data_IF_421771874051
#
_entry.id   IF_421771874051
#
_cell.length_a   1.000
_cell.length_b   1.000
_cell.length_c   1.000
_cell.angle_alpha   90.00
_cell.angle_beta   90.00
_cell.angle_gamma   90.00
#
_symmetry.space_group_name_H-M   'P 1'
#
loop_
_entity.id
_entity.type
_entity.pdbx_description
1 polymer ?
#
# COMPACT_ATOMS: atom_id res chain seq x y z
N UNK A 1 -8.37 2.43 12.04
CA UNK A 1 -7.39 1.68 13.01
C UNK A 1 -5.85 2.47 13.68
N UNK A 2 -5.29 3.73 12.86
CA UNK A 2 -3.95 4.05 12.85
C UNK A 2 -2.75 3.38 13.11
N UNK A 3 -2.85 2.60 12.21
CA UNK A 3 -1.67 0.98 12.27
C UNK A 3 -0.23 1.93 11.70
N UNK A 4 0.84 1.31 12.24
CA UNK A 4 2.33 2.23 11.92
C UNK A 4 3.11 0.96 11.02
N UNK A 5 3.11 0.85 10.64
CA UNK A 5 3.85 -0.14 9.59
C UNK A 5 5.39 0.39 9.52
N UNK A 6 6.14 -0.12 9.92
CA UNK A 6 7.68 -0.03 10.08
C UNK A 6 8.42 -0.44 8.81
N UNK A 7 9.49 -0.08 7.87
CA UNK A 7 10.16 -0.54 6.78
C UNK A 7 10.96 -2.05 7.02
N UNK A 8 10.93 -2.47 8.30
CA UNK A 8 11.12 -3.81 8.52
C UNK A 8 10.17 -5.10 8.51
N UNK A 9 9.02 -4.45 8.75
CA UNK A 9 7.91 -5.40 8.43
C UNK A 9 7.83 -5.17 7.03
N UNK A 10 8.19 -4.85 5.86
CA UNK A 10 7.98 -4.79 4.69
C UNK A 10 8.97 -6.25 3.88
N UNK A 11 8.11 -7.23 3.39
CA UNK A 11 9.45 -7.99 3.10
C UNK A 11 10.04 -7.83 1.91
N UNK A 12 10.05 -7.14 1.10
CA UNK A 12 11.13 -6.00 0.17
C UNK A 12 11.09 -4.72 0.88
N UNK A 13 12.92 -4.42 -0.01
CA UNK A 13 13.72 -3.59 0.50
C UNK A 13 13.15 -1.91 -0.41
N UNK A 14 12.90 -1.23 0.34
CA UNK A 14 12.79 -0.19 -0.99
C UNK A 14 13.94 0.81 -0.53
N UNK A 15 14.52 1.69 -1.35
CA UNK A 15 15.22 2.69 -0.94
C UNK A 15 14.53 3.42 -0.54
N UNK A 16 15.20 5.21 0.50
CA UNK A 16 14.76 6.55 1.06
C UNK A 16 14.77 7.32 -0.04
N UNK A 17 13.91 7.34 -0.55
CA UNK A 17 14.27 8.74 -1.77
C UNK A 17 13.84 10.11 -0.72
N UNK A 18 15.15 10.52 -0.33
CA UNK A 18 14.95 12.02 0.62
C UNK A 18 14.34 13.12 -0.37
N UNK A 19 14.08 13.40 -1.29
CA UNK A 19 13.56 14.20 -1.63
C UNK A 19 11.65 14.28 -1.61
N UNK A 20 11.49 13.32 -1.83
CA UNK A 20 9.93 12.77 -1.04
C UNK A 20 9.31 13.03 0.23
N UNK A 21 10.73 12.72 1.05
CA UNK A 21 10.26 12.96 2.46
C UNK A 21 9.55 14.33 2.95
N UNK A 22 9.54 15.12 2.46
CA UNK A 22 9.04 16.13 2.66
C UNK A 22 7.70 16.65 2.07
N UNK A 23 7.35 15.44 1.03
CA UNK A 23 6.60 15.85 0.73
C UNK A 23 4.88 15.45 1.49
N UNK A 24 3.82 16.08 0.91
CA UNK A 24 2.52 15.78 1.69
C UNK A 24 2.42 14.48 1.78
N UNK A 25 2.38 13.47 2.54
CA UNK A 25 1.18 12.27 3.28
C UNK A 25 0.35 11.76 2.32
N UNK A 26 -0.04 10.62 1.75
CA UNK A 26 -1.10 10.05 1.37
C UNK A 26 -2.44 11.07 2.13
N UNK A 27 -2.96 11.29 1.50
CA UNK A 27 -4.39 12.28 2.60
C UNK A 27 -5.82 11.25 2.34
N UNK A 28 -5.57 10.32 1.38
CA UNK A 28 -6.60 9.10 1.29
C UNK A 28 -6.84 9.30 0.14
N UNK A 29 -8.51 8.72 -0.34
CA UNK A 29 -9.22 8.70 -1.63
C UNK A 29 -9.00 9.92 -2.49
N UNK A 30 -8.88 11.32 -1.79
CA UNK A 30 -9.34 12.31 -2.79
C UNK A 30 -7.63 13.22 -3.07
N UNK A 31 -6.36 12.00 -2.86
CA UNK A 31 -5.12 12.49 -3.10
C UNK A 31 -4.68 12.05 -4.44
N UNK A 32 -4.74 12.69 -5.27
CA UNK A 32 -4.46 12.88 -6.88
C UNK A 32 -2.81 12.86 -6.83
N UNK A 33 -2.27 12.98 -6.07
CA UNK A 33 -0.23 12.86 -6.07
C UNK A 33 -0.15 11.58 -6.69
N UNK A 34 1.12 11.95 -7.60
CA UNK A 34 1.78 10.66 -8.15
C UNK A 34 2.23 9.40 -7.34
N UNK A 35 2.25 8.31 -7.19
CA UNK A 35 2.34 7.84 -6.30
C UNK A 35 3.89 6.64 -6.62
N UNK A 36 5.10 6.82 -6.02
CA UNK A 36 6.10 6.17 -6.36
C UNK A 36 5.93 4.36 -5.51
N UNK A 37 6.43 3.98 -6.23
CA UNK A 37 6.19 2.62 -5.92
C UNK A 37 8.05 2.36 -5.70
N UNK A 38 8.47 2.76 -6.14
CA UNK A 38 9.73 2.25 -5.89
C UNK A 38 10.47 3.24 -4.12
N UNK A 39 9.80 4.04 -4.16
CA UNK A 39 10.00 4.74 -2.79
C UNK A 39 9.38 4.63 -1.49
N UNK A 40 10.08 4.23 -0.06
CA UNK A 40 9.20 3.85 0.87
C UNK A 40 8.83 4.91 1.12
N UNK A 41 8.83 6.10 1.37
CA UNK A 41 8.38 7.23 1.90
C UNK A 41 6.90 7.42 1.69
N UNK A 42 6.21 7.04 -0.12
CA UNK A 42 5.06 6.71 -0.28
C UNK A 42 4.91 5.63 0.03
N UNK A 43 5.46 3.78 0.23
CA UNK A 43 5.07 2.68 0.01
C UNK A 43 4.23 2.80 1.54
N UNK A 44 4.87 3.06 2.29
CA UNK A 44 4.44 3.06 3.86
C UNK A 44 3.25 3.79 4.49
N UNK A 45 3.10 5.01 3.56
CA UNK A 45 1.94 6.01 4.44
C UNK A 45 0.61 4.92 3.32
N UNK A 46 0.59 4.12 2.08
CA UNK A 46 -0.44 3.92 1.35
C UNK A 46 -0.25 2.81 1.96
N UNK A 47 0.68 1.75 2.48
CA UNK A 47 0.25 0.26 2.64
C UNK A 47 -0.47 0.16 4.40
N UNK A 48 0.09 1.68 5.17
CA UNK A 48 -1.05 1.58 6.27
C UNK A 48 -2.50 2.47 6.13
N UNK A 49 -2.60 2.94 5.01
CA UNK A 49 -4.10 3.37 4.72
C UNK A 49 -4.96 1.94 4.53
N UNK A 50 -4.03 0.90 3.47
CA UNK A 50 -5.20 0.13 2.77
C UNK A 50 -5.31 -0.56 3.90
N UNK A 51 -4.04 -1.12 4.99
CA UNK A 51 -4.17 -1.78 5.55
C UNK A 51 -5.51 -1.67 6.60
N UNK A 52 -5.51 -0.24 7.04
CA UNK A 52 -6.38 0.56 8.18
C UNK A 52 -7.78 0.48 7.34
N UNK A 53 -8.00 0.48 5.99
CA UNK A 53 -9.14 0.33 5.77
C UNK A 53 -9.99 -1.33 5.26
N UNK A 54 -8.81 -2.39 5.27
CA UNK A 54 -9.03 -3.30 5.61
C UNK A 54 -9.13 -4.27 7.21
N UNK A 55 -9.25 -3.07 7.85
CA UNK A 55 -9.19 -3.51 9.37
C UNK A 55 -8.07 -4.72 9.92
N UNK A 56 -6.92 -5.07 9.09
CA UNK A 56 -5.91 -5.92 9.24
C UNK A 56 -4.45 -5.17 9.59
N UNK A 57 -3.87 -6.21 10.77
CA UNK A 57 -2.60 -5.96 10.86
C UNK A 57 -1.35 -6.99 10.86
N UNK A 58 -2.66 -7.65 10.35
CA UNK A 58 -1.02 -9.19 10.10
C UNK A 58 0.08 -8.83 8.58
N UNK A 59 0.97 -9.60 9.24
CA UNK A 59 2.25 -9.63 7.96
C UNK A 59 1.60 -10.25 6.66
N UNK A 60 0.45 -11.26 6.82
CA UNK A 60 0.53 -12.17 5.72
C UNK A 60 0.03 -11.03 4.78
N UNK A 61 -1.54 -10.04 5.19
CA UNK A 61 -1.94 -9.50 3.87
C UNK A 61 -0.86 -8.48 3.72
N UNK A 62 0.04 -7.57 4.30
CA UNK A 62 0.89 -6.52 4.23
C UNK A 62 1.56 -7.57 3.18
N UNK A 63 2.49 -8.40 3.18
CA UNK A 63 3.51 -9.25 2.75
C UNK A 63 2.44 -9.73 0.73
N UNK A 64 1.39 -9.97 1.03
CA UNK A 64 0.02 -10.28 0.11
C UNK A 64 0.21 -8.90 -0.85
N UNK A 65 -0.18 -7.62 -0.59
CA UNK A 65 -0.08 -6.20 -0.67
C UNK A 65 0.67 -5.72 -1.18
N UNK A 66 2.43 -6.27 -0.76
CA UNK A 66 3.68 -5.90 -1.52
C UNK A 66 3.44 -6.46 -2.44
N UNK A 67 3.16 -7.73 -2.60
CA UNK A 67 3.61 -8.47 -3.61
C UNK A 67 2.54 -7.82 -5.10
N UNK A 68 1.52 -7.99 -4.48
CA UNK A 68 0.54 -7.31 -5.54
C UNK A 68 0.95 -6.38 -6.33
N UNK A 69 1.59 -5.05 -5.38
CA UNK A 69 1.96 -3.72 -5.77
C UNK A 69 3.46 -3.85 -6.95
N UNK A 70 3.88 -4.82 -6.64
CA UNK A 70 5.91 -4.98 -7.10
C UNK A 70 5.07 -5.55 -8.43
N UNK A 71 4.30 -6.72 -8.66
CA UNK A 71 3.74 -7.79 -9.58
C UNK A 71 2.81 -7.89 -10.57
N UNK A 72 1.85 -7.31 -10.00
CA UNK A 72 0.49 -6.96 -10.34
C UNK A 72 -0.18 -5.82 -11.03
N UNK A 73 0.71 -4.45 -10.27
CA UNK A 73 0.51 -3.22 -10.28
C UNK A 73 0.57 -3.02 -11.69
N UNK A 74 -0.58 -2.30 -12.35
CA UNK A 74 0.12 -2.08 -13.83
C UNK A 74 0.63 -0.66 -13.97
N UNK A 75 1.36 -0.40 -14.58
CA UNK A 75 3.00 0.40 -14.48
C UNK A 75 1.95 1.49 -15.16
N UNK A 76 0.55 1.80 -15.65
CA UNK A 76 -0.03 2.90 -16.38
C UNK A 76 -0.49 3.60 -15.06
N UNK A 77 -0.70 2.85 -14.03
CA UNK A 77 -1.30 3.29 -12.58
C UNK A 77 -0.18 3.86 -11.68
N UNK A 78 -0.13 5.42 -11.84
CA UNK A 78 0.71 6.23 -11.63
C UNK A 78 -0.03 6.81 -9.90
N UNK A 79 -1.29 7.16 -10.23
CA UNK A 79 -1.95 7.79 -8.97
C UNK A 79 -2.01 7.39 -8.02
N UNK A 80 -1.95 7.96 -6.79
CA UNK A 80 -2.37 7.67 -5.50
C UNK A 80 -3.61 6.85 -5.57
N UNK A 81 -4.70 7.55 -5.43
CA UNK A 81 -6.21 6.54 -5.41
C UNK A 81 -6.75 5.56 -6.21
N UNK A 82 -5.94 5.40 -7.12
CA UNK A 82 -6.01 4.49 -8.42
C UNK A 82 -5.43 3.52 -7.45
N UNK A 83 -3.57 3.59 -7.19
CA UNK A 83 -3.65 2.94 -6.46
C UNK A 83 -4.20 1.54 -5.05
N UNK A 84 -4.35 2.97 -4.51
CA UNK A 84 -5.16 2.58 -3.02
C UNK A 84 -6.58 1.61 -3.55
N UNK A 85 -7.43 1.95 -4.42
CA UNK A 85 -8.93 1.62 -5.11
C UNK A 85 -8.07 -0.28 -5.41
N UNK A 86 -7.48 -0.30 -6.03
CA UNK A 86 -6.94 -1.25 -6.78
C UNK A 86 -6.21 -2.37 -5.84
N UNK A 87 -5.29 -2.22 -4.81
CA UNK A 87 -4.93 -2.65 -3.37
C UNK A 87 -6.25 -3.04 -2.78
N UNK A 88 -6.88 -2.42 -1.83
CA UNK A 88 -7.76 -2.20 -1.32
C UNK A 88 -9.23 -3.26 -1.98
N UNK A 89 -9.18 -3.64 -3.60
CA UNK A 89 -9.83 -4.09 -4.05
C UNK A 89 -9.57 -5.49 -3.66
N UNK A 90 -8.48 -5.77 -4.56
CA UNK A 90 -7.76 -7.17 -4.39
C UNK A 90 -7.79 -7.94 -3.15
N UNK A 91 -7.44 -6.97 -2.34
CA UNK A 91 -7.20 -7.73 -0.54
C UNK A 91 -8.59 -8.06 -0.20
N UNK A 92 -9.73 -7.21 -0.66
CA UNK A 92 -10.71 -7.78 -0.54
C UNK A 92 -11.53 -8.99 -0.62
N UNK A 93 -10.86 -9.03 -2.07
CA UNK A 93 -11.36 -10.41 -2.68
C UNK A 93 -10.27 -11.80 -1.80
N UNK A 94 -9.38 -11.06 -1.81
CA UNK A 94 -8.59 -12.28 -1.53
C UNK A 94 -9.01 -12.78 0.18
N UNK A 95 -9.09 -11.66 0.93
CA UNK A 95 -9.87 -11.75 2.44
C UNK A 95 -11.09 -12.63 2.21
N UNK A 96 -11.97 -12.24 1.43
CA UNK A 96 -13.74 -12.72 1.30
C UNK A 96 -13.48 -14.64 0.65
N UNK A 97 -12.40 -15.01 0.15
CA UNK A 97 -11.84 -16.12 -0.26
C UNK A 97 -11.67 -16.39 1.04
N UNK A 98 -10.83 -16.13 1.88
CA UNK A 98 -10.73 -16.88 2.58
C UNK A 98 -11.07 -16.99 4.03
N UNK A 99 -12.52 -16.80 3.86
CA UNK A 99 -13.09 -16.56 4.92
C UNK A 99 -14.37 -17.80 4.82
N UNK A 100 -14.39 -17.93 3.42
CA UNK A 100 -15.11 -19.04 3.39
C UNK A 100 -14.47 -20.55 3.00
N UNK A 101 -13.28 -20.59 3.92
CA UNK A 101 -12.67 -22.06 3.88
C UNK A 101 -12.34 -22.13 5.36
#
# INVERSE_FOLDING_TARGET
MGLTIHASDLKYRYPKVIGTRFENKFSGKDDTAPFNRDDLYDIIPMMQAVMDELERDDALTLHFLEDLMNRDLPRFLSDRCEVFCFLTGCARDMLQRSDRL
#
